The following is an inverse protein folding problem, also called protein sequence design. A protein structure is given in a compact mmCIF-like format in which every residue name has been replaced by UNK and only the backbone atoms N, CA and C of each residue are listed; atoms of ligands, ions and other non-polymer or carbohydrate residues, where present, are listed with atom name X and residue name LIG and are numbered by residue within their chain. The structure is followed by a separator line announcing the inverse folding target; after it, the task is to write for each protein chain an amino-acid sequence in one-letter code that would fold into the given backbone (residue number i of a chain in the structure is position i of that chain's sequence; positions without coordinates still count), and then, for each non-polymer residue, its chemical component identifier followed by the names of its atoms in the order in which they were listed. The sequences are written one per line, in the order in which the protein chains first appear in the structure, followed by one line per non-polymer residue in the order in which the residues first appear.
data_IF_291338532907
#
_entry.id   IF_291338532907
#
_cell.length_a   1.000
_cell.length_b   1.000
_cell.length_c   1.000
_cell.angle_alpha   90.00
_cell.angle_beta   90.00
_cell.angle_gamma   90.00
#
_symmetry.space_group_name_H-M   'P 1'
#
loop_
_entity.id
_entity.type
_entity.pdbx_description
1 polymer ?
#
# COMPACT_ATOMS: atom_id res chain seq x y z
N UNK A 1 10.88 -2.81 0.94
CA UNK A 1 10.52 -3.21 1.95
C UNK A 1 10.87 -2.32 3.14
N UNK A 2 9.88 -1.25 3.62
CA UNK A 2 9.86 0.01 4.40
C UNK A 2 8.97 -0.41 5.08
N UNK A 3 9.50 -0.15 6.60
CA UNK A 3 9.34 0.00 8.21
C UNK A 3 8.57 1.13 8.21
N UNK A 4 6.92 1.13 9.07
CA UNK A 4 6.27 2.17 9.14
C UNK A 4 6.06 2.19 10.60
N UNK A 5 6.52 3.27 11.22
CA UNK A 5 6.13 4.00 11.87
C UNK A 5 4.93 4.43 12.73
N UNK A 6 4.16 3.98 13.79
CA UNK A 6 3.16 4.80 14.44
C UNK A 6 1.74 3.41 13.49
N UNK A 7 1.60 2.29 12.99
CA UNK A 7 0.76 1.70 12.42
C UNK A 7 0.86 0.28 13.42
N UNK A 8 -0.22 -0.10 14.18
CA UNK A 8 -0.10 -1.15 14.82
C UNK A 8 1.42 -1.23 16.17
N UNK A 9 1.44 -2.69 16.03
CA UNK A 9 2.61 -2.72 16.84
C UNK A 9 3.98 -3.29 15.77
N UNK A 10 3.84 -3.37 14.36
CA UNK A 10 4.59 -3.98 13.74
C UNK A 10 4.27 -3.67 12.10
N UNK A 11 4.53 -2.72 11.60
CA UNK A 11 4.04 -2.32 10.34
C UNK A 11 5.35 -2.32 9.42
N UNK A 12 4.84 -2.69 7.87
CA UNK A 12 5.45 -2.81 7.19
C UNK A 12 4.93 -2.67 5.57
N UNK A 13 5.90 -2.32 4.57
CA UNK A 13 5.08 -1.72 3.51
C UNK A 13 5.97 -2.29 2.67
N UNK A 14 5.24 -2.87 1.30
CA UNK A 14 6.17 -3.87 -0.18
C UNK A 14 5.65 -2.86 -1.02
N UNK A 15 6.63 -2.19 -1.61
CA UNK A 15 5.88 -1.48 -3.03
C UNK A 15 6.87 -2.41 -3.82
N UNK A 16 6.73 -2.30 -5.27
CA UNK A 16 6.73 -3.49 -6.53
C UNK A 16 6.35 -2.48 -7.43
N UNK A 17 7.15 -1.83 -8.60
CA UNK A 17 6.88 -1.38 -9.61
C UNK A 17 7.73 -2.12 -10.41
N UNK A 18 6.26 -2.37 -11.76
CA UNK A 18 7.06 -2.69 -13.15
C UNK A 18 7.31 -2.19 -14.14
N UNK A 19 8.16 -1.27 -14.61
CA UNK A 19 8.33 -0.36 -15.84
C UNK A 19 8.91 -1.11 -16.99
N UNK A 20 8.56 -2.50 -17.19
CA UNK A 20 8.73 -2.81 -18.65
C UNK A 20 7.86 -2.76 -19.56
N UNK A 21 8.32 -2.37 -21.20
CA UNK A 21 8.31 -1.34 -22.18
C UNK A 21 6.96 -1.93 -23.00
N UNK A 22 5.79 -2.77 -22.13
CA UNK A 22 4.46 -2.58 -22.62
C UNK A 22 3.39 -2.92 -21.37
N UNK A 23 3.93 -3.09 -20.28
CA UNK A 23 3.04 -3.31 -19.35
C UNK A 23 3.71 -2.42 -18.10
N UNK A 24 2.89 -1.27 -17.18
CA UNK A 24 3.54 -0.65 -16.57
C UNK A 24 2.42 -1.12 -15.16
N UNK A 25 3.19 -2.11 -14.19
CA UNK A 25 2.23 -2.36 -12.72
C UNK A 25 2.96 -1.88 -11.96
N UNK A 26 1.92 -1.03 -10.85
CA UNK A 26 2.60 -1.13 -9.76
C UNK A 26 1.51 -1.77 -8.41
N UNK A 27 2.50 -2.28 -7.59
CA UNK A 27 1.89 -3.03 -6.51
C UNK A 27 2.53 -2.54 -5.57
N UNK A 28 1.46 -2.35 -4.21
CA UNK A 28 1.58 -2.11 -3.27
C UNK A 28 1.11 -2.92 -1.81
N UNK A 29 1.79 -3.53 -0.72
CA UNK A 29 1.05 -4.15 0.20
C UNK A 29 1.38 -3.39 0.99
N UNK A 30 0.57 -3.38 2.16
CA UNK A 30 0.62 -2.61 3.38
C UNK A 30 0.17 -3.75 4.38
N UNK A 31 1.21 -4.39 5.18
CA UNK A 31 0.86 -4.93 6.54
C UNK A 31 1.18 -4.48 7.98
N UNK A 32 -0.01 -4.86 8.65
CA UNK A 32 -0.01 -4.36 10.17
C UNK A 32 -0.50 -5.14 10.92
N UNK A 33 0.26 -5.49 11.56
CA UNK A 33 0.21 -6.57 13.31
C UNK A 33 -0.19 -5.53 14.14
N UNK A 34 -1.11 -5.91 15.02
CA UNK A 34 -1.56 -5.09 16.40
C UNK A 34 -1.74 -6.32 17.13
N UNK A 35 -1.44 -7.12 18.20
CA UNK A 35 -1.21 -7.74 18.91
C UNK A 35 -1.68 -8.81 18.52
N UNK A 36 -2.99 -9.39 18.54
CA UNK A 36 -3.39 -10.82 17.94
C UNK A 36 -3.88 -10.70 16.28
N UNK A 37 -4.33 -9.32 16.01
CA UNK A 37 -4.69 -9.25 14.61
C UNK A 37 -3.68 -8.84 13.96
N UNK A 38 -3.90 -8.91 12.38
CA UNK A 38 -3.19 -8.48 11.34
C UNK A 38 -4.16 -8.38 10.26
N UNK A 39 -3.46 -6.92 10.10
CA UNK A 39 -4.01 -6.25 9.16
C UNK A 39 -3.31 -6.17 7.77
N UNK A 40 -3.81 -6.83 6.75
CA UNK A 40 -3.09 -6.71 5.47
C UNK A 40 -3.96 -5.79 3.69
N UNK A 41 -3.52 -4.74 4.01
CA UNK A 41 -4.12 -4.13 2.97
C UNK A 41 -2.99 -4.12 1.10
N UNK A 42 -3.84 -4.40 0.19
CA UNK A 42 -3.42 -4.20 -0.74
C UNK A 42 -3.94 -3.83 -2.26
N UNK A 43 -2.68 -2.87 -2.57
CA UNK A 43 -3.17 -1.94 -4.02
C UNK A 43 -2.36 -2.42 -5.10
N UNK A 44 -3.19 -2.21 -6.15
CA UNK A 44 -2.35 -3.00 -7.33
C UNK A 44 -2.89 -2.20 -8.60
N UNK A 45 -2.21 -1.80 -9.13
CA UNK A 45 -3.14 -0.48 -10.38
C UNK A 45 -1.91 -1.24 -11.77
N UNK A 46 -2.71 -1.78 -13.04
CA UNK A 46 -2.58 -2.34 -14.25
C UNK A 46 -2.82 -0.86 -15.44
N UNK A 47 -1.72 -0.44 -15.47
CA UNK A 47 -1.69 0.45 -16.35
C UNK A 47 -1.65 -0.14 -17.71
N UNK A 48 -2.42 -0.07 -18.45
CA UNK A 48 -2.26 -0.38 -20.54
C UNK A 48 -1.80 0.94 -20.85
N UNK A 49 -0.30 0.54 -21.69
CA UNK A 49 -0.12 1.77 -22.38
C UNK A 49 -0.70 2.22 -23.30
N UNK A 50 -2.39 2.49 -23.38
CA UNK A 50 -3.21 2.70 -24.28
C UNK A 50 -4.31 4.02 -22.88
N UNK A 51 -4.01 4.08 -21.66
CA UNK A 51 -4.57 4.93 -21.00
C UNK A 51 -3.35 6.37 -20.88
N UNK A 52 -4.00 7.35 -21.19
CA UNK A 52 -3.69 8.76 -21.00
C UNK A 52 -3.09 8.89 -19.49
N UNK A 53 -3.96 8.48 -18.29
CA UNK A 53 -3.98 8.28 -17.09
C UNK A 53 -2.47 8.60 -16.24
N UNK A 54 -2.09 9.52 -15.88
CA UNK A 54 -0.60 9.59 -15.31
C UNK A 54 -0.96 8.13 -14.47
N UNK A 55 0.08 7.19 -13.90
CA UNK A 55 -0.18 5.83 -13.27
C UNK A 55 0.11 6.41 -11.75
N UNK A 56 -0.66 6.45 -10.44
CA UNK A 56 -0.55 6.91 -9.00
C UNK A 56 1.00 6.01 -9.16
N UNK A 57 1.47 6.82 -8.34
CA UNK A 57 3.02 6.32 -8.09
C UNK A 57 3.04 5.30 -6.99
N UNK A 58 3.97 4.41 -6.70
CA UNK A 58 3.97 3.73 -5.57
C UNK A 58 3.76 4.50 -4.18
N UNK A 59 4.42 5.25 -4.53
CA UNK A 59 5.02 6.26 -2.99
C UNK A 59 2.93 6.94 -2.35
N UNK A 60 2.77 7.47 -3.32
CA UNK A 60 1.25 7.94 -3.45
C UNK A 60 0.38 6.59 -2.95
N UNK A 61 0.07 5.30 -3.44
CA UNK A 61 -0.47 4.34 -2.98
C UNK A 61 -0.33 3.93 -1.74
N UNK A 62 0.52 3.84 -1.25
CA UNK A 62 1.68 3.67 -0.07
C UNK A 62 0.60 4.74 1.05
N UNK A 63 1.10 5.93 0.85
CA UNK A 63 0.72 6.96 1.82
C UNK A 63 -1.03 7.05 1.75
N UNK A 64 -1.18 6.61 0.70
CA UNK A 64 -3.08 6.33 0.50
C UNK A 64 -3.38 4.96 1.76
N UNK A 65 -2.66 4.08 1.29
CA UNK A 65 -2.39 2.74 2.04
C UNK A 65 -2.77 3.15 4.04
N UNK A 66 -1.90 3.57 4.27
CA UNK A 66 -0.67 3.88 5.34
C UNK A 66 -2.20 4.66 5.81
N UNK A 67 -2.43 6.29 5.32
CA UNK A 67 -3.55 6.46 6.17
C UNK A 67 -5.00 5.44 6.42
N UNK A 68 -5.03 4.98 5.37
CA UNK A 68 -6.44 4.05 5.01
C UNK A 68 -6.31 3.26 6.38
N UNK A 69 -5.37 2.18 6.95
CA UNK A 69 -5.01 1.70 7.73
C UNK A 69 -5.13 2.37 9.53
N UNK A 70 -4.14 3.41 9.39
CA UNK A 70 -4.17 4.46 10.28
C UNK A 70 -5.59 4.49 11.04
N UNK A 71 -6.83 5.13 9.69
CA UNK A 71 -7.66 5.45 10.62
C UNK A 71 -8.97 4.06 10.79
N UNK A 72 -8.71 2.91 10.15
CA UNK A 72 -9.01 1.35 10.56
C UNK A 72 -8.59 0.95 12.03
N UNK A 73 -7.55 0.70 12.02
CA UNK A 73 -6.75 0.74 13.18
C UNK A 73 -7.23 1.42 14.47
N UNK A 74 -7.40 2.84 14.13
CA UNK A 74 -8.38 3.55 15.17
C UNK A 74 -9.44 3.47 15.58
N UNK A 75 -10.20 3.37 14.76
CA UNK A 75 -11.40 2.30 14.75
C UNK A 75 -11.55 1.37 15.55
N UNK A 76 -10.77 0.37 15.32
CA UNK A 76 -10.68 -0.96 15.56
C UNK A 76 -10.45 -1.04 17.20
N UNK A 77 -9.80 0.00 17.88
CA UNK A 77 -9.37 0.73 19.31
C UNK A 77 -10.67 1.38 20.29
N UNK A 78 -11.73 1.52 19.31
CA UNK A 78 -13.24 1.78 20.00
C UNK A 78 -13.88 1.04 20.37
#
# INVERSE_FOLDING_TARGET
MSEVDGLGDEAYVVTQQSTSSSDAGAYVILGVREGWMTYQSTWSEYVSSSSSDDPMTTDEATEMLEKSARATLTKMKE
#
